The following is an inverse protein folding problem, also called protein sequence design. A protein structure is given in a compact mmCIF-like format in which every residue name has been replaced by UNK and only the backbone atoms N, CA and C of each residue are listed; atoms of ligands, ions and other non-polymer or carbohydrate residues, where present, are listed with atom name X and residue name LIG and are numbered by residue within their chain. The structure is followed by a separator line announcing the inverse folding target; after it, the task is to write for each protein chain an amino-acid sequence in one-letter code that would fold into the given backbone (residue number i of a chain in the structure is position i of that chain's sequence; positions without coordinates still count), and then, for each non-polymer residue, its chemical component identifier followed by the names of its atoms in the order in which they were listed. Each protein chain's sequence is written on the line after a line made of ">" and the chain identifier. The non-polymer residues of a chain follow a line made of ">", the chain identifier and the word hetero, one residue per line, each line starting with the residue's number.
data_IF_982613223073
#
_entry.id   IF_982613223073
#
_cell.length_a   1.000
_cell.length_b   1.000
_cell.length_c   1.000
_cell.angle_alpha   90.00
_cell.angle_beta   90.00
_cell.angle_gamma   90.00
#
_symmetry.space_group_name_H-M   'P 1'
#
loop_
_entity.id
_entity.type
_entity.pdbx_description
1 polymer ?
#
# COMPACT_ATOMS: atom_id res chain seq x y z
N UNK A 1 22.73 -29.46 10.38
CA UNK A 1 21.92 -29.09 9.75
C UNK A 1 20.71 -28.24 9.76
N UNK A 2 21.06 -27.70 10.74
CA UNK A 2 20.36 -26.14 11.06
C UNK A 2 21.13 -25.09 10.38
N UNK A 3 22.23 -24.83 10.34
CA UNK A 3 23.22 -24.11 9.84
C UNK A 3 23.11 -23.32 8.41
N UNK A 4 22.85 -24.23 7.32
CA UNK A 4 22.82 -24.31 6.05
C UNK A 4 21.33 -23.64 5.21
N UNK A 5 20.45 -23.87 6.59
CA UNK A 5 19.03 -22.96 6.26
C UNK A 5 18.93 -21.65 6.34
N UNK A 6 19.39 -21.56 8.12
CA UNK A 6 19.50 -20.07 8.32
C UNK A 6 20.33 -19.58 7.54
N UNK A 7 21.76 -19.85 6.63
CA UNK A 7 22.14 -18.90 5.90
C UNK A 7 21.22 -18.79 4.18
N UNK A 8 20.78 -19.77 3.83
CA UNK A 8 19.70 -19.43 3.16
C UNK A 8 18.86 -18.14 3.61
N UNK A 9 18.06 -18.35 4.30
CA UNK A 9 16.87 -17.15 4.79
C UNK A 9 17.74 -15.89 5.20
N UNK A 10 19.23 -16.11 5.66
CA UNK A 10 19.82 -14.66 6.08
C UNK A 10 19.96 -14.08 4.53
N UNK A 11 20.64 -14.70 3.47
CA UNK A 11 20.84 -14.85 2.18
C UNK A 11 19.44 -14.16 1.92
N UNK A 12 18.34 -14.68 1.52
CA UNK A 12 17.36 -14.55 1.00
C UNK A 12 16.65 -12.82 1.47
N UNK A 13 16.25 -13.28 2.95
CA UNK A 13 16.24 -11.85 3.44
C UNK A 13 17.61 -10.54 3.02
N UNK A 14 18.23 -10.46 3.13
CA UNK A 14 19.57 -9.94 2.73
C UNK A 14 19.04 -9.36 1.13
N UNK A 15 19.21 -10.10 -0.12
CA UNK A 15 18.39 -9.55 -1.03
C UNK A 15 17.41 -8.94 -1.15
N UNK A 16 16.40 -9.66 -0.70
CA UNK A 16 14.88 -8.75 -0.48
C UNK A 16 15.29 -7.30 0.07
N UNK A 17 16.06 -6.95 1.31
CA UNK A 17 15.79 -5.97 1.85
C UNK A 17 17.45 -5.07 1.81
N UNK A 18 18.17 -5.37 0.68
CA UNK A 18 19.14 -4.86 -0.23
C UNK A 18 19.52 -3.17 0.47
N UNK A 19 20.30 -2.56 -0.22
CA UNK A 19 20.91 -1.56 0.60
C UNK A 19 19.88 0.00 -0.45
N UNK A 20 19.03 -0.43 -0.81
CA UNK A 20 18.21 0.19 -1.92
C UNK A 20 17.02 0.12 -1.58
N UNK A 21 16.23 -0.91 -0.88
CA UNK A 21 15.20 -0.83 -0.10
C UNK A 21 15.15 -0.24 0.78
N UNK A 22 16.62 -1.20 1.76
CA UNK A 22 16.59 -0.05 2.94
C UNK A 22 16.60 1.66 3.05
N UNK A 23 17.16 2.34 2.00
CA UNK A 23 17.17 3.66 1.79
C UNK A 23 15.81 3.69 1.37
N UNK A 24 15.08 3.09 0.66
CA UNK A 24 13.36 3.60 0.45
C UNK A 24 12.76 3.47 1.60
N UNK A 25 12.87 2.89 2.38
CA UNK A 25 11.77 2.47 4.04
C UNK A 25 12.86 3.51 4.40
N UNK A 26 14.07 4.01 4.74
CA UNK A 26 14.17 5.15 5.63
C UNK A 26 13.27 6.84 5.42
N UNK A 27 12.39 6.63 4.43
CA UNK A 27 11.08 7.72 4.61
C UNK A 27 10.00 7.12 4.95
N UNK A 28 10.28 5.94 5.83
CA UNK A 28 9.16 5.95 6.87
C UNK A 28 9.45 6.69 8.42
N UNK A 29 10.61 7.43 8.39
CA UNK A 29 10.99 8.46 9.16
C UNK A 29 9.98 10.09 9.07
N UNK A 30 9.29 10.00 8.08
CA UNK A 30 8.55 11.16 7.91
C UNK A 30 6.67 10.17 8.82
N UNK A 31 6.86 9.43 8.91
CA UNK A 31 5.38 9.00 9.36
C UNK A 31 5.48 9.57 11.01
N UNK A 32 4.75 9.84 11.67
CA UNK A 32 4.81 10.96 12.86
C UNK A 32 5.03 10.19 14.03
N UNK A 33 4.26 8.85 14.04
CA UNK A 33 4.30 7.90 14.81
C UNK A 33 6.05 7.21 14.59
N UNK A 34 6.54 7.65 13.90
CA UNK A 34 7.78 6.86 13.76
C UNK A 34 8.92 7.92 13.06
N UNK A 35 8.46 9.43 14.04
CA UNK A 35 9.15 9.95 13.03
C UNK A 35 10.68 9.87 13.74
N UNK A 36 11.82 9.76 12.26
CA UNK A 36 12.89 9.95 12.18
C UNK A 36 13.86 10.98 12.53
N UNK A 37 15.33 10.87 11.97
CA UNK A 37 16.52 12.36 12.15
C UNK A 37 16.70 12.29 10.49
N UNK A 38 16.70 13.60 9.94
CA UNK A 38 16.62 14.06 8.98
C UNK A 38 18.14 13.44 8.27
N UNK A 39 19.08 13.06 9.03
CA UNK A 39 20.32 12.35 8.45
C UNK A 39 19.62 11.19 7.83
N UNK A 40 18.83 9.90 8.53
CA UNK A 40 18.50 9.07 7.75
C UNK A 40 17.25 8.80 6.62
N UNK A 41 16.71 9.98 6.87
CA UNK A 41 15.75 10.55 5.52
C UNK A 41 16.58 10.94 4.30
N UNK A 42 17.75 11.78 4.48
CA UNK A 42 18.30 12.44 3.53
C UNK A 42 18.94 11.53 2.34
N UNK A 43 19.52 9.97 3.00
CA UNK A 43 19.79 9.43 2.37
C UNK A 43 18.91 8.51 0.93
N UNK A 44 17.74 8.64 2.00
CA UNK A 44 16.28 8.28 0.70
C UNK A 44 16.11 9.46 -0.48
N UNK A 45 15.63 10.67 0.52
CA UNK A 45 15.73 11.54 0.16
C UNK A 45 16.17 11.85 -1.74
N UNK A 46 17.44 11.77 -1.31
CA UNK A 46 18.48 11.67 -2.41
C UNK A 46 18.34 11.28 -4.18
N UNK A 47 17.67 10.23 -3.92
CA UNK A 47 17.24 9.06 -4.76
C UNK A 47 15.69 10.17 -5.49
N UNK A 48 14.92 10.12 -4.55
CA UNK A 48 13.59 10.71 -5.39
C UNK A 48 13.94 12.73 -5.89
N UNK A 49 15.38 13.20 -5.19
CA UNK A 49 15.30 14.52 -5.65
C UNK A 49 14.56 15.04 -6.99
N UNK A 50 15.04 14.25 -7.74
CA UNK A 50 14.41 14.82 -9.39
C UNK A 50 13.13 14.72 -9.43
N UNK A 51 12.35 14.15 -8.53
CA UNK A 51 10.78 14.25 -8.35
C UNK A 51 9.79 15.30 -7.76
N UNK A 52 11.27 16.15 -7.01
CA UNK A 52 10.50 17.16 -6.09
C UNK A 52 10.49 18.64 -6.87
N UNK A 53 9.45 19.68 -6.03
CA UNK A 53 9.25 20.85 -7.33
C UNK A 53 10.46 22.10 -6.50
N UNK A 54 10.79 21.43 -5.47
CA UNK A 54 12.45 22.25 -4.48
C UNK A 54 12.76 21.95 -3.84
N UNK A 55 14.13 20.91 -4.25
CA UNK A 55 14.76 19.96 -3.63
C UNK A 55 15.34 20.85 -2.75
N UNK A 56 16.08 22.23 -2.71
CA UNK A 56 16.84 22.76 -1.15
C UNK A 56 15.93 22.87 -0.60
N UNK A 57 14.92 22.99 -0.33
CA UNK A 57 13.72 23.97 0.90
C UNK A 57 13.43 22.52 1.94
N UNK A 58 13.74 21.03 1.42
CA UNK A 58 13.16 19.75 1.35
C UNK A 58 13.85 19.87 3.32
N UNK A 59 15.30 19.72 3.59
CA UNK A 59 15.33 19.76 5.01
C UNK A 59 14.52 20.96 5.99
N UNK A 60 14.55 22.51 5.75
CA UNK A 60 13.94 23.30 6.33
C UNK A 60 12.21 22.97 6.53
N UNK A 61 11.62 22.35 4.99
CA UNK A 61 10.12 21.55 5.27
C UNK A 61 10.46 20.35 6.52
N UNK A 62 10.97 19.95 6.71
CA UNK A 62 11.42 18.27 7.40
C UNK A 62 11.20 19.22 8.58
N UNK A 63 12.44 20.07 9.04
CA UNK A 63 12.44 21.01 10.21
C UNK A 63 10.70 21.01 10.97
N UNK A 64 10.14 21.86 10.03
CA UNK A 64 8.71 22.58 10.08
C UNK A 64 7.81 20.97 10.76
N UNK A 65 7.54 20.60 9.42
CA UNK A 65 7.06 18.97 9.55
C UNK A 65 7.59 18.47 11.54
N UNK A 66 8.91 18.47 11.53
CA UNK A 66 9.35 17.66 12.71
C UNK A 66 8.85 18.32 14.21
N UNK A 67 8.55 19.73 13.97
CA UNK A 67 8.05 20.18 14.80
C UNK A 67 6.57 20.58 15.32
N UNK A 68 5.73 20.52 13.96
CA UNK A 68 4.35 20.64 13.94
C UNK A 68 3.76 18.93 14.86
N UNK A 69 4.82 18.08 14.53
CA UNK A 69 4.45 16.40 15.22
C UNK A 69 5.31 17.14 16.44
N UNK A 70 6.16 17.05 16.77
CA UNK A 70 6.85 17.40 17.76
C UNK A 70 6.10 18.03 19.05
N UNK A 71 5.10 19.07 18.60
CA UNK A 71 4.50 19.45 19.71
C UNK A 71 2.82 19.43 19.75
N UNK A 72 2.40 18.15 18.29
CA UNK A 72 1.24 17.75 18.30
C UNK A 72 1.09 16.58 20.03
N UNK A 73 -0.29 16.65 20.44
CA UNK A 73 -0.54 15.82 21.12
C UNK A 73 -0.34 14.16 20.98
N UNK A 74 0.14 13.41 21.56
CA UNK A 74 0.94 11.76 21.51
C UNK A 74 -0.38 10.99 20.78
N UNK A 75 -1.90 11.49 21.07
CA UNK A 75 -3.10 10.88 20.24
C UNK A 75 -3.36 11.12 18.99
N UNK A 76 -2.47 12.11 18.43
CA UNK A 76 -2.86 12.63 17.00
C UNK A 76 -1.82 11.97 16.43
N UNK A 77 -0.09 12.16 17.20
CA UNK A 77 0.44 10.71 16.49
C UNK A 77 0.56 9.52 16.65
N UNK A 78 -0.30 8.97 17.25
CA UNK A 78 -0.63 7.44 17.27
C UNK A 78 -1.75 7.33 16.40
N UNK A 79 -2.48 8.11 15.79
CA UNK A 79 -3.39 8.10 14.42
C UNK A 79 -2.66 8.35 13.47
N UNK A 80 -1.77 8.69 13.34
CA UNK A 80 -0.86 8.91 12.28
C UNK A 80 0.58 7.37 12.07
N UNK A 81 0.25 6.43 12.05
CA UNK A 81 1.11 5.11 12.13
C UNK A 81 1.32 4.54 10.28
N UNK A 82 0.59 5.50 9.91
CA UNK A 82 0.51 4.74 8.67
C UNK A 82 1.18 5.86 7.56
N UNK A 83 1.78 5.22 6.09
CA UNK A 83 2.49 6.48 5.23
C UNK A 83 0.97 7.28 4.69
N UNK A 84 -0.16 6.61 4.58
CA UNK A 84 -1.76 6.99 3.93
C UNK A 84 -1.66 8.32 5.28
N UNK A 85 -2.20 7.70 6.31
CA UNK A 85 -2.82 8.50 7.39
C UNK A 85 -2.16 9.48 7.36
N UNK A 86 -0.80 9.38 7.22
CA UNK A 86 0.46 10.51 7.29
C UNK A 86 0.42 11.66 6.13
N UNK A 87 -0.14 10.81 4.69
CA UNK A 87 -0.16 11.78 3.99
C UNK A 87 -1.09 12.79 3.69
N UNK A 88 -2.37 11.61 4.32
CA UNK A 88 -3.62 12.73 4.63
C UNK A 88 -3.69 13.91 6.08
N UNK A 89 -3.19 13.90 6.49
CA UNK A 89 -2.33 14.71 7.79
C UNK A 89 -1.01 15.72 6.87
N UNK A 90 -0.80 15.53 5.46
CA UNK A 90 0.34 16.31 5.60
C UNK A 90 -0.31 17.55 3.84
N UNK A 91 -0.94 18.95 4.22
CA UNK A 91 -1.53 19.77 3.14
C UNK A 91 -0.09 20.09 2.54
N UNK A 92 -0.34 19.63 1.48
CA UNK A 92 0.12 20.54 0.09
C UNK A 92 1.02 21.67 -0.19
N UNK A 93 -0.04 22.52 0.52
CA UNK A 93 0.76 23.74 0.60
C UNK A 93 1.29 24.15 1.22
N UNK A 94 1.57 23.48 2.35
CA UNK A 94 2.60 23.85 3.61
C UNK A 94 4.12 22.98 3.46
N UNK A 95 3.43 21.61 2.89
CA UNK A 95 5.24 20.58 2.84
C UNK A 95 4.80 19.60 1.42
N UNK A 96 5.01 20.56 0.49
CA UNK A 96 5.44 20.35 -1.16
C UNK A 96 5.42 18.70 -1.09
N UNK A 97 7.05 19.19 -1.27
CA UNK A 97 7.84 17.60 -0.80
C UNK A 97 7.93 16.69 0.06
N UNK A 98 7.48 17.19 1.24
CA UNK A 98 7.28 15.87 2.76
C UNK A 98 5.78 15.12 1.47
N UNK A 99 4.27 15.94 1.17
CA UNK A 99 3.87 15.31 0.47
C UNK A 99 4.19 14.27 -0.43
N UNK A 100 4.69 14.71 -1.56
CA UNK A 100 5.85 13.68 -2.88
C UNK A 100 6.10 12.61 -2.65
N UNK A 101 7.28 12.83 -0.89
CA UNK A 101 7.88 11.52 -0.93
C UNK A 101 7.01 10.63 0.09
N UNK A 102 5.39 10.97 0.91
CA UNK A 102 4.66 10.33 1.75
C UNK A 102 3.87 9.74 0.63
N UNK A 103 3.63 10.38 -0.58
CA UNK A 103 3.14 10.00 -1.68
C UNK A 103 4.07 8.51 -2.16
N UNK A 104 4.92 8.51 -2.60
CA UNK A 104 5.83 7.78 -3.07
C UNK A 104 5.98 6.38 -1.59
N UNK A 105 6.31 6.67 -0.82
CA UNK A 105 5.95 5.81 0.57
C UNK A 105 4.55 5.36 0.36
N UNK A 106 3.61 5.75 0.29
CA UNK A 106 2.03 4.92 0.49
C UNK A 106 2.29 4.08 -0.82
N UNK A 107 2.95 4.23 -1.89
CA UNK A 107 2.69 3.31 -2.87
C UNK A 107 3.56 2.27 -2.81
N UNK A 108 4.95 2.27 -2.01
CA UNK A 108 5.90 0.75 -1.93
C UNK A 108 5.36 -0.40 -1.25
N UNK A 109 5.17 -1.16 -1.34
CA UNK A 109 4.88 -2.75 -1.09
C UNK A 109 5.73 -2.78 -0.03
N UNK A 110 4.74 -2.79 1.52
CA UNK A 110 5.13 -2.76 2.49
C UNK A 110 5.64 -4.22 2.53
N UNK A 111 4.62 -5.36 2.21
CA UNK A 111 4.86 -6.64 2.68
C UNK A 111 4.00 -7.64 0.72
N UNK A 112 4.88 -8.73 0.45
CA UNK A 112 4.16 -9.64 -0.16
C UNK A 112 3.18 -10.71 0.53
N UNK A 113 2.45 -10.18 1.56
CA UNK A 113 1.67 -11.04 2.58
C UNK A 113 0.46 -10.91 1.71
N UNK A 114 -0.05 -9.29 1.14
CA UNK A 114 -1.63 -9.27 0.40
C UNK A 114 -1.12 -10.11 -1.43
N UNK A 115 -0.06 -9.97 -2.06
CA UNK A 115 -0.35 -10.90 -3.22
C UNK A 115 -0.41 -12.11 -2.56
N UNK A 116 0.11 -12.85 -1.72
CA UNK A 116 0.56 -14.17 -1.67
C UNK A 116 -1.23 -14.53 -1.39
N UNK A 117 -1.78 -13.73 -0.21
CA UNK A 117 -2.83 -13.91 0.29
C UNK A 117 -4.08 -13.80 -1.33
N UNK A 118 -4.03 -13.18 -2.06
CA UNK A 118 -5.21 -13.05 -3.55
C UNK A 118 -4.51 -14.33 -3.94
N UNK A 119 -2.78 -14.56 -4.38
CA UNK A 119 -2.51 -16.04 -5.27
C UNK A 119 -3.28 -17.00 -4.77
N UNK A 120 -3.21 -17.24 -3.53
CA UNK A 120 -3.77 -18.23 -2.30
C UNK A 120 -5.76 -18.43 -2.67
N UNK A 121 -5.71 -17.40 -2.73
CA UNK A 121 -7.29 -16.98 -3.18
C UNK A 121 -7.81 -17.49 -4.75
N UNK A 122 -6.77 -17.02 -5.93
CA UNK A 122 -6.49 -17.87 -6.82
C UNK A 122 -6.57 -19.01 -7.36
N UNK A 123 -5.32 -19.46 -6.31
CA UNK A 123 -5.44 -21.34 -6.62
C UNK A 123 -6.99 -21.78 -6.16
N UNK A 124 -7.33 -21.26 -5.15
CA UNK A 124 -8.24 -21.85 -4.71
C UNK A 124 -9.56 -22.06 -5.80
N UNK A 125 -10.17 -20.65 -6.36
CA UNK A 125 -10.46 -20.27 -7.81
C UNK A 125 -10.49 -21.19 -8.28
N UNK A 126 -9.32 -21.13 -9.03
CA UNK A 126 -8.91 -22.32 -9.97
C UNK A 126 -8.51 -23.53 -9.70
N UNK A 127 -9.82 -24.35 -9.26
CA UNK A 127 -9.27 -25.90 -9.48
C UNK A 127 -9.53 -26.07 -10.73
N UNK A 128 -9.34 -27.79 -10.53
CA UNK A 128 -8.74 -28.60 -11.52
C UNK A 128 -10.59 -28.31 -12.58
N UNK A 129 -11.84 -28.89 -11.96
CA UNK A 129 -13.18 -28.71 -12.05
C UNK A 129 -13.80 -26.84 -12.73
N UNK A 130 -12.73 -25.96 -12.53
CA UNK A 130 -12.92 -24.53 -12.98
C UNK A 130 -12.40 -24.01 -13.64
N UNK A 131 -11.00 -25.09 -14.65
CA UNK A 131 -9.89 -24.49 -14.96
C UNK A 131 -10.39 -23.81 -16.77
N UNK A 132 -11.52 -23.96 -17.32
CA UNK A 132 -12.27 -23.84 -18.47
C UNK A 132 -12.61 -22.21 -18.14
N UNK A 133 -12.55 -21.32 -16.84
CA UNK A 133 -13.20 -20.54 -16.31
C UNK A 133 -12.81 -19.25 -17.50
N UNK A 134 -13.48 -18.46 -18.26
CA UNK A 134 -12.03 -17.02 -18.50
C UNK A 134 -11.71 -16.01 -18.20
N UNK A 135 -10.53 -15.48 -17.88
CA UNK A 135 -10.12 -14.30 -17.42
C UNK A 135 -10.91 -13.09 -16.61
N UNK A 136 -12.04 -12.56 -17.51
CA UNK A 136 -12.94 -11.76 -16.48
C UNK A 136 -13.78 -12.09 -15.61
N UNK A 137 -14.52 -13.44 -15.85
CA UNK A 137 -14.68 -14.39 -14.96
C UNK A 137 -14.08 -14.63 -13.92
N UNK A 138 -12.94 -14.90 -13.60
CA UNK A 138 -11.92 -15.32 -12.97
C UNK A 138 -11.34 -13.66 -12.21
N UNK A 139 -11.50 -12.64 -12.95
CA UNK A 139 -11.04 -11.32 -12.04
C UNK A 139 -12.21 -11.24 -11.37
N UNK A 140 -13.61 -11.12 -11.84
CA UNK A 140 -14.33 -10.64 -11.18
C UNK A 140 -14.63 -11.33 -9.82
N UNK A 141 -14.30 -13.03 -9.92
CA UNK A 141 -14.34 -13.86 -8.74
C UNK A 141 -13.54 -13.30 -8.06
N UNK A 142 -12.16 -13.11 -8.29
CA UNK A 142 -10.91 -12.63 -6.95
C UNK A 142 -11.73 -11.27 -6.74
N UNK A 143 -11.97 -10.33 -7.40
CA UNK A 143 -12.03 -8.77 -7.10
C UNK A 143 -13.53 -8.87 -5.93
N UNK A 144 -14.59 -10.02 -5.60
CA UNK A 144 -15.27 -10.38 -4.65
C UNK A 144 -15.03 -10.74 -3.93
N UNK A 145 -14.10 -12.08 -3.90
CA UNK A 145 -13.41 -12.20 -2.81
C UNK A 145 -12.62 -11.81 -1.49
N UNK A 146 -11.85 -10.20 -2.46
CA UNK A 146 -10.66 -9.76 -1.83
C UNK A 146 -11.38 -8.30 -1.11
N UNK A 147 -12.09 -7.92 -2.19
CA UNK A 147 -13.00 -6.58 -1.91
C UNK A 147 -13.99 -6.99 -1.35
N UNK A 148 -14.50 -7.76 0.18
CA UNK A 148 -15.49 -7.71 0.63
C UNK A 148 -16.37 -6.36 0.91
N UNK A 149 -15.96 -5.51 0.87
CA UNK A 149 -16.07 -3.84 1.40
C UNK A 149 -16.41 -2.96 0.32
N UNK A 150 -16.78 -3.81 -0.72
CA UNK A 150 -17.08 -3.58 -1.90
C UNK A 150 -18.14 -4.52 -3.22
N UNK A 151 -18.74 -5.39 -2.17
CA UNK A 151 -19.49 -5.90 -2.40
C UNK A 151 -21.25 -5.50 -2.87
N UNK A 152 -21.65 -5.45 -4.19
CA UNK A 152 -22.84 -4.72 -4.47
C UNK A 152 -24.19 -5.08 -3.73
N UNK A 153 -25.17 -4.32 -3.85
CA UNK A 153 -26.20 -4.57 -2.74
C UNK A 153 -26.91 -5.88 -3.92
N UNK A 154 -27.74 -6.64 -3.36
CA UNK A 154 -28.18 -8.23 -4.03
C UNK A 154 -29.43 -8.23 -4.70
N UNK A 155 -30.28 -6.76 -4.49
CA UNK A 155 -31.19 -6.01 -5.44
C UNK A 155 -30.84 -5.73 -6.88
N UNK A 156 -30.14 -5.25 -6.22
CA UNK A 156 -29.09 -4.24 -8.03
C UNK A 156 -28.39 -5.27 -8.62
N UNK A 157 -27.76 -6.96 -8.01
CA UNK A 157 -27.82 -7.59 -9.03
C UNK A 157 -28.53 -8.51 -9.57
N UNK A 158 -29.74 -8.59 -8.95
CA UNK A 158 -30.84 -9.54 -9.55
C UNK A 158 -31.12 -8.93 -10.60
N UNK A 159 -31.56 -7.07 -10.53
CA UNK A 159 -32.06 -6.44 -11.34
C UNK A 159 -30.93 -6.13 -12.90
N UNK A 160 -29.73 -6.30 -12.88
CA UNK A 160 -28.58 -6.52 -13.29
C UNK A 160 -28.86 -7.67 -14.51
N UNK A 161 -28.94 -8.92 -13.22
CA UNK A 161 -28.97 -10.45 -13.67
C UNK A 161 -30.15 -10.35 -15.15
N UNK A 162 -31.71 -9.87 -14.65
CA UNK A 162 -32.46 -9.92 -15.77
C UNK A 162 -32.78 -9.40 -16.29
N UNK A 163 -32.13 -8.45 -16.44
CA UNK A 163 -31.81 -7.27 -17.97
C UNK A 163 -30.70 -7.63 -18.66
N UNK A 164 -30.24 -8.50 -18.38
CA UNK A 164 -28.28 -8.09 -19.45
C UNK A 164 -28.88 -9.65 -20.37
N UNK A 165 -29.51 -10.26 -20.10
CA UNK A 165 -29.58 -11.95 -21.08
C UNK A 165 -31.24 -11.65 -21.51
N UNK A 166 -31.58 -11.99 -22.56
CA UNK A 166 -32.76 -12.95 -23.04
C UNK A 166 -33.04 -14.28 -22.47
N UNK A 167 -33.50 -14.16 -20.57
CA UNK A 167 -33.59 -15.57 -20.17
C UNK A 167 -34.86 -15.83 -19.99
N UNK A 168 -35.58 -17.04 -20.22
CA UNK A 168 -36.98 -17.75 -19.97
C UNK A 168 -37.21 -17.48 -18.73
N UNK A 169 -36.52 -16.92 -17.46
CA UNK A 169 -37.32 -17.00 -16.56
C UNK A 169 -37.09 -15.68 -16.02
N UNK A 170 -38.45 -15.22 -15.65
CA UNK A 170 -38.94 -14.06 -14.85
C UNK A 170 -39.15 -14.27 -13.66
N UNK A 171 -38.29 -13.44 -12.79
CA UNK A 171 -38.52 -13.81 -11.71
C UNK A 171 -39.76 -12.75 -11.32
N UNK A 172 -40.44 -12.73 -10.78
CA UNK A 172 -41.56 -12.22 -9.88
C UNK A 172 -41.16 -11.83 -8.39
N UNK A 173 -40.52 -10.69 -8.29
CA UNK A 173 -40.50 -9.75 -7.05
C UNK A 173 -41.12 -9.41 -6.64
#
# INVERSE_FOLDING_TARGET
>A
MYIPLLDVIITDISDRFGPHQRRTFALAGLIPAQLGQWTQIRAAYDKYAAYLDTPAVVEGEFSLWEKKWTNSDDTDRMQCKTAVSALNACPSEFFPNINVLLRILSTLPSSTAEPERVFSKVNKTLSAVRSTMTEDRLESCILLQVQRNLTPEPAAVIDRFATTAARRLHFVL
#
